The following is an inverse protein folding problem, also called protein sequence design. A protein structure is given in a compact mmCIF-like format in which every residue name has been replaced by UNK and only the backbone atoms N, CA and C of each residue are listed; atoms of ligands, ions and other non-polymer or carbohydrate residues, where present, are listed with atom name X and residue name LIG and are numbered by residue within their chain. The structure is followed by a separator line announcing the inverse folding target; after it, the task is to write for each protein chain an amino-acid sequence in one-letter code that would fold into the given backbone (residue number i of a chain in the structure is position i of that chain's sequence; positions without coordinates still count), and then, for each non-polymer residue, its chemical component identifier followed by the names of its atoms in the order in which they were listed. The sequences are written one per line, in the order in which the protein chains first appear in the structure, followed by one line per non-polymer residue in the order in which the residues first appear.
data_IF_766703068855
#
_entry.id   IF_766703068855
#
_cell.length_a   1.000
_cell.length_b   1.000
_cell.length_c   1.000
_cell.angle_alpha   90.00
_cell.angle_beta   90.00
_cell.angle_gamma   90.00
#
_symmetry.space_group_name_H-M   'P 1'
#
loop_
_entity.id
_entity.type
_entity.pdbx_description
1 polymer ?
#
# COMPACT_ATOMS: atom_id res chain seq x y z
N UNK A 1 14.39 -80.46 3.32
CA UNK A 1 13.21 -80.21 3.02
C UNK A 1 12.82 -78.54 3.81
N UNK A 2 12.90 -78.64 4.80
CA UNK A 2 12.60 -77.67 5.74
C UNK A 2 13.34 -76.15 5.67
N UNK A 3 14.68 -76.44 5.25
CA UNK A 3 15.46 -75.23 5.16
C UNK A 3 14.28 -74.33 4.10
N UNK A 4 14.09 -74.89 2.97
CA UNK A 4 13.69 -74.29 1.45
C UNK A 4 12.28 -74.00 2.04
N UNK A 5 11.65 -74.57 2.62
CA UNK A 5 10.44 -73.96 3.08
C UNK A 5 10.37 -72.45 4.05
N UNK A 6 11.02 -72.84 4.67
CA UNK A 6 11.39 -71.64 6.22
C UNK A 6 12.23 -70.15 5.36
N UNK A 7 13.10 -70.84 3.86
CA UNK A 7 13.62 -69.06 3.16
C UNK A 7 12.52 -69.16 2.29
N UNK A 8 11.49 -69.93 1.56
CA UNK A 8 10.54 -69.07 0.90
C UNK A 8 9.53 -68.70 1.52
N UNK A 9 8.86 -69.12 2.90
CA UNK A 9 8.14 -67.98 3.57
C UNK A 9 8.42 -66.91 4.02
N UNK A 10 9.94 -66.97 4.58
CA UNK A 10 10.95 -64.83 5.07
C UNK A 10 10.26 -64.04 3.63
N UNK A 11 10.87 -65.00 2.49
CA UNK A 11 10.98 -63.92 0.90
C UNK A 11 9.96 -63.24 0.74
N UNK A 12 8.35 -64.09 0.92
CA UNK A 12 7.18 -63.88 0.48
C UNK A 12 6.38 -62.48 1.85
N UNK A 13 7.52 -62.79 3.25
CA UNK A 13 6.81 -62.23 4.16
C UNK A 13 7.43 -60.81 3.78
N UNK A 14 8.65 -60.80 3.36
CA UNK A 14 9.53 -59.71 2.90
C UNK A 14 8.71 -58.75 1.54
N UNK A 15 8.14 -59.32 1.13
CA UNK A 15 7.82 -58.91 -0.42
C UNK A 15 6.67 -58.23 -0.05
N UNK A 16 5.54 -59.03 0.49
CA UNK A 16 4.70 -58.55 1.17
C UNK A 16 4.99 -57.14 2.13
N UNK A 17 5.54 -57.25 2.77
CA UNK A 17 5.66 -55.96 3.85
C UNK A 17 6.21 -54.70 2.78
N UNK A 18 7.10 -55.33 1.90
CA UNK A 18 7.86 -54.03 1.19
C UNK A 18 6.38 -53.21 0.25
N UNK A 19 5.84 -54.05 -0.66
CA UNK A 19 4.62 -54.11 -1.75
C UNK A 19 3.46 -53.26 -0.84
N UNK A 20 3.44 -53.31 0.43
CA UNK A 20 2.25 -52.51 1.47
C UNK A 20 2.83 -51.25 2.37
N UNK A 21 3.93 -51.46 2.13
CA UNK A 21 4.96 -50.12 2.95
C UNK A 21 5.14 -49.20 1.35
N UNK A 22 5.27 -49.73 0.26
CA UNK A 22 5.68 -48.94 -0.93
C UNK A 22 3.99 -48.08 -0.91
N UNK A 23 2.90 -48.78 -0.91
CA UNK A 23 1.43 -48.42 -1.34
C UNK A 23 1.38 -47.13 -0.51
N UNK A 24 1.70 -47.56 0.64
CA UNK A 24 1.09 -46.59 1.67
C UNK A 24 1.91 -45.41 2.02
N UNK A 25 3.45 -45.41 1.88
CA UNK A 25 4.45 -43.97 1.63
C UNK A 25 3.67 -43.10 0.03
N UNK A 26 3.68 -43.76 -1.23
CA UNK A 26 3.49 -43.76 -1.82
C UNK A 26 1.73 -42.55 -2.33
N UNK A 27 1.05 -43.41 -1.51
CA UNK A 27 -0.51 -42.92 -1.15
C UNK A 27 -0.09 -41.45 -0.18
N UNK A 28 0.34 -41.84 0.89
CA UNK A 28 0.82 -40.34 1.73
C UNK A 28 1.67 -39.39 1.48
N UNK A 29 2.78 -39.39 0.50
CA UNK A 29 3.81 -38.79 -0.07
C UNK A 29 2.52 -38.01 -1.74
N UNK A 30 1.75 -38.63 -1.83
CA UNK A 30 0.81 -38.21 -3.45
C UNK A 30 -0.15 -37.38 -3.14
N UNK A 31 -0.94 -37.37 -1.78
CA UNK A 31 -1.90 -36.92 -0.83
C UNK A 31 -1.12 -35.46 -0.12
N UNK A 32 -0.21 -34.97 -0.11
CA UNK A 32 -0.02 -33.70 0.30
C UNK A 32 -0.53 -32.43 -0.27
N UNK A 33 -1.56 -31.71 0.02
CA UNK A 33 -2.19 -30.22 -0.83
C UNK A 33 -1.03 -29.85 -0.41
N UNK A 34 -0.43 -29.54 -1.51
CA UNK A 34 0.55 -28.82 -1.17
C UNK A 34 -0.54 -27.41 -1.52
N UNK A 35 -0.66 -26.97 -0.69
CA UNK A 35 -1.03 -25.14 0.07
C UNK A 35 -0.31 -24.52 -0.37
N UNK A 36 0.40 -23.68 -1.45
CA UNK A 36 0.62 -22.56 -2.39
C UNK A 36 1.27 -21.49 -1.15
N UNK A 37 1.85 -21.77 -0.54
CA UNK A 37 2.29 -20.94 0.57
C UNK A 37 3.14 -19.84 0.15
N UNK A 38 1.94 -18.77 -0.83
CA UNK A 38 2.39 -17.25 -1.56
C UNK A 38 2.55 -16.53 -0.21
N UNK A 39 4.33 -16.21 -0.47
CA UNK A 39 4.39 -14.87 0.39
C UNK A 39 4.15 -13.94 -0.23
N UNK A 40 2.88 -13.15 -0.22
CA UNK A 40 2.04 -12.45 -1.23
C UNK A 40 3.16 -10.97 -1.30
N UNK A 41 3.62 -10.88 -2.34
CA UNK A 41 3.92 -9.44 -2.75
C UNK A 41 3.42 -8.51 -2.68
N UNK A 42 3.50 -7.33 -2.39
CA UNK A 42 3.04 -6.05 -2.14
C UNK A 42 2.15 -6.10 -3.52
N UNK A 43 1.02 -5.63 -3.84
CA UNK A 43 0.60 -5.35 -5.11
C UNK A 43 0.53 -3.75 -4.95
N UNK A 44 1.13 -2.55 -6.13
CA UNK A 44 1.31 -0.92 -5.86
C UNK A 44 0.54 -0.61 -7.52
N UNK A 45 -0.52 0.70 -6.75
CA UNK A 45 -1.02 0.83 -7.46
C UNK A 45 -0.47 3.02 -7.64
N UNK A 46 0.00 2.92 -8.89
CA UNK A 46 0.65 4.73 -8.07
C UNK A 46 0.12 5.53 -9.65
N UNK A 47 -1.03 4.60 -10.35
CA UNK A 47 -1.58 5.66 -11.49
C UNK A 47 -2.75 6.48 -11.25
N UNK A 48 -2.74 7.87 -10.94
CA UNK A 48 -3.66 8.34 -11.08
C UNK A 48 -5.22 8.62 -11.44
N UNK A 49 -6.18 7.98 -10.56
CA UNK A 49 -7.75 7.84 -11.46
C UNK A 49 -8.28 6.97 -10.37
N UNK A 50 -9.41 6.54 -11.44
CA UNK A 50 -10.51 6.02 -10.51
C UNK A 50 -10.94 4.73 -11.13
N UNK A 51 -11.39 3.67 -11.43
CA UNK A 51 -11.74 2.34 -11.81
C UNK A 51 -10.83 1.43 -12.06
N UNK A 52 -9.65 1.67 -10.86
CA UNK A 52 -9.12 0.60 -10.38
C UNK A 52 -9.43 -0.18 -9.61
N UNK A 53 -9.33 -1.73 -9.98
CA UNK A 53 -9.73 -3.01 -9.23
C UNK A 53 -8.83 -3.57 -8.75
N UNK A 54 -8.73 -4.30 -7.16
CA UNK A 54 -7.57 -5.09 -6.61
C UNK A 54 -8.62 -6.46 -6.63
N UNK A 55 -8.44 -7.34 -7.32
CA UNK A 55 -8.79 -8.55 -7.25
C UNK A 55 -7.95 -9.71 -5.93
N UNK A 56 -8.96 -10.13 -4.64
CA UNK A 56 -8.67 -10.41 -3.66
C UNK A 56 -8.05 -12.13 -4.30
N UNK A 57 -6.76 -12.78 -4.04
CA UNK A 57 -6.12 -13.89 -4.29
C UNK A 57 -7.35 -15.08 -3.38
N UNK A 58 -7.04 -16.10 -3.76
CA UNK A 58 -7.30 -17.49 -3.45
C UNK A 58 -6.73 -17.32 -2.16
N UNK A 59 -7.85 -17.76 -0.90
CA UNK A 59 -7.63 -18.05 0.51
C UNK A 59 -7.26 -16.81 1.77
N UNK A 60 -7.37 -15.59 0.74
CA UNK A 60 -7.25 -14.47 1.67
C UNK A 60 -8.02 -13.61 2.44
N UNK A 61 -8.12 -13.61 3.63
CA UNK A 61 -9.46 -12.94 3.67
C UNK A 61 -8.94 -12.02 4.88
N UNK A 62 -7.79 -11.21 4.94
CA UNK A 62 -7.07 -10.27 5.39
C UNK A 62 -6.32 -9.34 4.81
N UNK A 63 -5.97 -8.34 4.16
CA UNK A 63 -4.79 -7.70 3.62
C UNK A 63 -4.55 -6.63 4.58
N UNK A 64 -3.25 -5.98 4.77
CA UNK A 64 -2.97 -4.66 4.55
C UNK A 64 -2.85 -3.78 3.97
N UNK A 65 -3.46 -2.84 3.86
CA UNK A 65 -4.01 -1.55 2.85
C UNK A 65 -3.00 -0.56 3.46
N UNK A 66 -2.22 0.19 2.46
CA UNK A 66 -1.57 1.69 2.75
C UNK A 66 -1.47 2.57 1.48
N UNK A 67 -1.47 3.54 1.93
CA UNK A 67 -2.50 4.63 0.99
C UNK A 67 -1.95 6.26 1.06
N UNK A 68 -1.71 6.96 0.33
CA UNK A 68 -0.57 8.09 0.28
C UNK A 68 -1.80 9.19 -0.84
N UNK A 69 -2.54 10.40 0.03
CA UNK A 69 -3.06 10.86 -0.56
C UNK A 69 -1.73 12.27 -1.30
N UNK A 70 -2.55 12.71 -2.73
CA UNK A 70 -1.73 13.23 -3.48
C UNK A 70 -1.31 15.07 -2.81
N UNK A 71 -0.06 15.22 -3.39
CA UNK A 71 0.35 16.30 -3.07
C UNK A 71 -0.45 17.71 -3.62
N UNK A 72 -1.09 18.78 -2.95
CA UNK A 72 -1.58 19.89 -3.35
C UNK A 72 -0.57 20.64 -4.25
N UNK A 73 -1.24 21.36 -5.09
CA UNK A 73 -0.25 22.07 -6.17
C UNK A 73 -0.05 23.76 -5.66
N UNK A 74 1.69 24.33 -5.61
CA UNK A 74 1.90 25.55 -5.16
C UNK A 74 0.97 26.73 -5.56
N UNK A 75 1.12 27.93 -5.41
CA UNK A 75 0.82 29.26 -5.85
C UNK A 75 1.47 29.36 -7.32
N UNK A 76 0.90 30.18 -7.49
CA UNK A 76 0.91 30.63 -9.54
C UNK A 76 2.14 31.96 -9.12
N UNK A 77 2.86 31.76 -10.31
CA UNK A 77 3.63 32.97 -11.10
C UNK A 77 3.15 34.45 -11.02
N UNK A 78 2.00 34.59 -11.43
CA UNK A 78 1.17 36.07 -12.19
C UNK A 78 0.94 36.58 -10.93
N UNK A 79 0.55 35.99 -9.73
CA UNK A 79 0.09 36.82 -8.37
C UNK A 79 2.01 37.18 -7.47
N UNK A 80 3.12 36.77 -7.89
CA UNK A 80 4.03 36.72 -6.95
C UNK A 80 4.33 35.73 -5.62
N UNK A 81 2.81 34.99 -5.38
CA UNK A 81 2.78 33.75 -4.49
C UNK A 81 3.27 32.51 -5.02
N UNK A 82 4.59 32.67 -4.58
CA UNK A 82 5.30 31.49 -5.31
C UNK A 82 5.26 30.27 -4.29
N UNK A 83 4.24 30.18 -2.92
CA UNK A 83 4.36 29.32 -1.33
C UNK A 83 4.09 27.96 -2.44
N UNK A 84 4.66 27.17 -1.85
CA UNK A 84 4.33 25.92 -1.90
C UNK A 84 3.02 24.77 -1.72
N UNK A 85 2.82 23.91 -2.38
CA UNK A 85 1.65 22.90 -1.80
C UNK A 85 1.59 22.18 -0.53
N UNK A 86 1.13 21.66 -0.04
CA UNK A 86 0.93 20.97 1.25
C UNK A 86 1.18 19.23 0.60
N UNK A 87 1.88 18.36 1.42
CA UNK A 87 2.08 17.27 1.07
C UNK A 87 0.91 16.54 1.37
N UNK A 88 1.13 15.49 0.44
CA UNK A 88 -0.59 14.46 0.93
C UNK A 88 -0.41 14.23 2.50
N UNK A 89 -1.57 12.75 3.32
CA UNK A 89 -1.40 12.31 4.32
C UNK A 89 -1.11 10.79 4.03
N UNK A 90 -0.85 9.73 5.04
CA UNK A 90 -0.77 8.64 5.07
C UNK A 90 -1.89 8.05 5.55
N UNK A 91 -2.62 6.88 5.37
CA UNK A 91 -3.47 6.07 5.94
C UNK A 91 -3.30 4.37 5.68
N UNK A 92 -3.37 3.88 7.19
CA UNK A 92 -3.36 2.50 6.36
C UNK A 92 -4.11 1.64 7.80
N UNK A 93 -4.79 0.36 7.13
CA UNK A 93 -5.55 -0.31 8.16
C UNK A 93 -5.22 -1.97 7.51
N UNK A 94 -5.47 -3.05 8.09
CA UNK A 94 -5.93 -4.22 7.97
C UNK A 94 -7.05 -4.55 7.55
N UNK A 95 -7.89 -4.75 6.63
CA UNK A 95 -9.08 -4.56 6.10
C UNK A 95 -9.11 -6.22 5.54
N UNK A 96 -10.87 -6.63 6.13
CA UNK A 96 -11.14 -7.81 6.08
C UNK A 96 -11.63 -7.95 4.59
N UNK A 97 -11.77 -9.07 3.97
CA UNK A 97 -11.67 -9.30 2.24
C UNK A 97 -11.91 -11.11 2.18
N UNK A 98 -12.96 -10.70 1.32
CA UNK A 98 -13.30 -12.02 0.73
C UNK A 98 -12.76 -12.49 -0.62
N UNK A 99 -12.20 -13.80 -0.75
CA UNK A 99 -10.97 -14.62 -1.88
C UNK A 99 -12.12 -14.07 -2.82
N UNK A 100 -11.10 -13.82 -4.02
CA UNK A 100 -12.01 -13.60 -5.36
C UNK A 100 -12.67 -12.33 -5.70
N UNK A 101 -12.90 -11.77 -4.34
CA UNK A 101 -14.05 -10.66 -4.64
C UNK A 101 -13.02 -9.44 -5.01
N UNK A 102 -13.46 -8.47 -5.57
CA UNK A 102 -13.29 -6.82 -6.39
C UNK A 102 -13.15 -5.71 -5.43
N UNK A 103 -12.29 -5.23 -5.37
CA UNK A 103 -12.43 -4.30 -4.03
C UNK A 103 -12.09 -2.63 -5.00
N UNK A 104 -12.52 -1.38 -4.95
CA UNK A 104 -11.99 -0.28 -5.85
C UNK A 104 -10.77 0.41 -5.17
N UNK A 105 -10.12 0.80 -6.09
CA UNK A 105 -8.91 1.76 -5.51
C UNK A 105 -9.15 3.02 -6.70
N UNK A 106 -9.16 4.31 -5.55
CA UNK A 106 -8.95 5.57 -6.52
C UNK A 106 -7.61 5.70 -5.80
N UNK A 107 -6.75 6.64 -6.79
CA UNK A 107 -5.45 7.24 -6.46
C UNK A 107 -5.79 8.65 -6.60
N UNK A 108 -5.70 8.87 -5.74
CA UNK A 108 -5.06 10.76 -5.99
C UNK A 108 -4.42 11.46 -6.85
N UNK A 109 -4.82 12.35 -7.48
CA UNK A 109 -3.68 12.79 -8.01
C UNK A 109 -3.20 13.96 -7.82
N UNK A 110 -1.78 14.62 -8.38
CA UNK A 110 -1.51 15.21 -7.30
C UNK A 110 -1.95 16.72 -7.99
N UNK A 111 -1.91 18.09 -7.26
CA UNK A 111 -2.77 18.91 -7.95
C UNK A 111 -1.55 19.64 -8.73
N UNK A 112 -2.73 20.81 -9.57
CA UNK A 112 -1.99 21.28 -10.47
C UNK A 112 -1.63 23.06 -9.65
N UNK A 113 -0.95 24.21 -9.94
CA UNK A 113 -0.81 25.20 -9.47
C UNK A 113 -2.39 26.08 -9.34
N UNK A 114 -2.06 26.25 -7.86
CA UNK A 114 -3.58 26.62 -7.29
C UNK A 114 -4.75 25.61 -6.60
N UNK A 115 -4.53 23.95 -7.06
CA UNK A 115 -5.24 23.28 -7.23
C UNK A 115 -5.06 21.61 -6.07
N UNK A 116 -5.73 21.30 -5.09
CA UNK A 116 -5.67 20.45 -4.06
C UNK A 116 -5.08 19.17 -4.72
N UNK A 117 -4.50 18.48 -3.75
CA UNK A 117 -4.16 17.01 -4.35
C UNK A 117 -5.53 15.92 -4.07
N UNK A 118 -5.85 15.18 -4.54
CA UNK A 118 -6.37 14.04 -4.99
C UNK A 118 -6.63 13.04 -3.81
N UNK A 119 -7.44 12.91 -2.62
CA UNK A 119 -7.39 11.72 -1.84
C UNK A 119 -7.19 10.50 -2.90
N UNK A 120 -6.44 9.56 -2.07
CA UNK A 120 -6.98 8.13 -2.33
C UNK A 120 -7.01 7.09 -1.60
N UNK A 121 -8.38 5.96 -1.67
CA UNK A 121 -8.78 5.71 -1.08
C UNK A 121 -9.17 3.72 -1.76
N UNK A 122 -9.29 3.18 -1.11
CA UNK A 122 -9.53 2.10 -0.79
C UNK A 122 -10.72 1.54 -0.42
N UNK A 123 -11.80 0.59 -1.48
CA UNK A 123 -13.02 0.41 -0.95
C UNK A 123 -13.84 1.52 -0.68
N UNK A 124 -13.84 2.93 -1.56
CA UNK A 124 -14.67 3.99 -1.06
C UNK A 124 -14.08 4.14 0.37
N UNK A 125 -14.47 3.86 0.81
CA UNK A 125 -13.64 4.64 2.42
C UNK A 125 -12.95 3.65 3.44
N UNK A 126 -12.76 2.50 2.95
CA UNK A 126 -12.24 1.80 4.65
C UNK A 126 -10.71 2.58 4.89
N UNK A 127 -9.96 2.39 3.69
CA UNK A 127 -8.56 3.29 4.01
C UNK A 127 -9.03 4.43 3.03
N UNK A 128 -8.69 5.50 3.77
CA UNK A 128 -8.54 6.63 2.77
C UNK A 128 -7.46 7.32 3.32
N UNK A 129 -6.45 8.15 1.93
CA UNK A 129 -5.18 9.11 2.81
C UNK A 129 -5.73 10.65 2.07
N UNK A 130 -5.80 11.82 2.89
CA UNK A 130 -6.20 12.80 2.37
C UNK A 130 -5.11 13.59 1.73
N UNK A 131 -5.58 14.57 0.29
CA UNK A 131 -4.06 15.19 -0.40
C UNK A 131 -4.25 16.52 0.23
N UNK A 132 -3.53 16.76 -0.15
CA UNK A 132 -2.55 18.10 0.72
C UNK A 132 -3.25 19.35 0.35
N UNK A 133 -3.22 20.43 0.20
CA UNK A 133 -4.16 21.71 0.20
C UNK A 133 -3.36 22.53 -0.38
N UNK A 134 -4.01 22.95 -1.42
CA UNK A 134 -3.00 24.06 -2.56
C UNK A 134 -2.80 25.79 -2.18
N UNK A 135 -2.14 26.26 -2.45
CA UNK A 135 -2.29 27.95 -2.39
C UNK A 135 -2.70 28.32 -3.25
N UNK A 136 -3.02 29.77 -2.96
CA UNK A 136 -2.72 31.05 -3.88
C UNK A 136 -2.23 32.18 -3.37
N UNK A 137 -2.20 32.28 -2.43
CA UNK A 137 -1.51 33.36 -0.98
C UNK A 137 0.08 33.10 -0.90
N UNK A 138 0.80 33.55 0.09
CA UNK A 138 1.90 33.55 0.80
C UNK A 138 2.01 32.72 1.53
N UNK A 139 1.02 31.96 2.05
CA UNK A 139 1.13 31.16 3.03
C UNK A 139 1.16 29.84 1.85
N UNK A 140 2.08 28.76 2.85
CA UNK A 140 2.14 27.25 2.19
C UNK A 140 0.68 26.63 1.87
N UNK A 141 0.10 25.64 0.75
CA UNK A 141 -0.56 25.01 1.70
C UNK A 141 -0.51 24.44 2.41
N UNK A 142 -1.66 23.95 2.76
CA UNK A 142 -1.53 23.04 4.57
C UNK A 142 -1.92 21.05 3.83
N UNK A 143 -0.88 20.86 4.65
CA UNK A 143 -0.69 19.13 3.99
C UNK A 143 -1.93 18.51 4.71
N UNK A 144 -2.29 17.26 3.99
CA UNK A 144 -3.27 16.65 4.05
C UNK A 144 -3.31 15.84 5.73
N UNK A 145 -4.74 16.23 5.99
CA UNK A 145 -4.90 16.23 7.42
C UNK A 145 -4.86 14.44 7.90
N UNK A 146 -4.08 14.19 9.08
CA UNK A 146 -4.48 13.05 9.25
C UNK A 146 -6.02 12.41 10.21
N UNK A 147 -6.65 13.35 10.57
CA UNK A 147 -8.06 13.73 10.78
C UNK A 147 -8.95 13.78 9.14
N UNK A 148 -10.22 14.05 9.63
CA UNK A 148 -11.18 14.01 8.12
C UNK A 148 -10.80 14.72 6.69
N UNK A 149 -10.60 14.34 5.70
CA UNK A 149 -11.09 13.32 5.25
C UNK A 149 -10.88 11.31 5.32
N UNK A 150 -9.35 11.95 6.01
CA UNK A 150 -8.72 10.46 6.44
C UNK A 150 -9.30 9.42 7.02
N UNK A 151 -9.39 8.46 6.64
CA UNK A 151 -9.81 6.72 7.41
C UNK A 151 -8.20 5.58 7.46
N UNK A 152 -8.69 5.37 8.30
CA UNK A 152 -7.45 3.86 8.61
C UNK A 152 -6.75 4.67 10.31
N UNK A 153 -6.84 2.51 10.74
CA UNK A 153 -5.68 3.03 12.10
C UNK A 153 -4.60 3.56 12.25
N UNK A 154 -3.75 3.51 11.32
CA UNK A 154 -2.47 4.33 11.72
C UNK A 154 -2.66 5.38 10.25
N UNK A 155 -2.49 6.76 10.67
CA UNK A 155 -2.26 7.63 10.14
C UNK A 155 -1.58 8.85 10.32
N UNK A 156 -1.42 9.57 8.93
CA UNK A 156 -0.28 10.67 9.86
C UNK A 156 -0.12 11.47 8.83
N UNK A 157 -0.38 13.34 8.66
CA UNK A 157 -0.59 14.04 8.20
C UNK A 157 0.62 14.51 7.27
N UNK A 158 0.32 14.93 5.81
CA UNK A 158 1.23 15.86 5.27
C UNK A 158 1.96 16.68 5.63
N UNK A 159 3.35 17.37 5.29
CA UNK A 159 4.20 18.55 5.61
C UNK A 159 3.11 19.79 4.74
N UNK A 160 3.23 20.90 5.75
CA UNK A 160 2.27 22.16 4.85
C UNK A 160 3.54 22.93 3.99
N UNK A 161 2.87 23.33 3.17
CA UNK A 161 3.98 23.68 2.26
C UNK A 161 4.77 25.10 2.54
N UNK A 162 6.06 25.32 2.03
CA UNK A 162 6.73 26.70 3.03
C UNK A 162 6.17 28.44 2.30
N UNK A 163 6.15 28.99 2.46
CA UNK A 163 5.75 30.04 2.53
C UNK A 163 6.99 30.88 1.32
N UNK A 164 6.27 31.68 0.28
CA UNK A 164 6.94 32.78 -0.05
C UNK A 164 6.97 34.04 1.07
N UNK A 165 8.40 34.62 0.36
CA UNK A 165 8.77 35.70 0.65
C UNK A 165 8.03 36.85 -0.10
N UNK A 166 7.67 37.83 0.73
CA UNK A 166 7.24 39.26 -0.22
C UNK A 166 8.15 39.74 -1.26
N UNK A 167 9.67 39.85 -0.80
CA UNK A 167 10.67 40.70 -1.21
C UNK A 167 11.21 40.63 -2.17
N UNK A 168 11.96 38.96 -2.61
CA UNK A 168 12.46 38.83 -4.09
C UNK A 168 12.06 37.63 -5.03
N UNK A 169 10.59 37.69 -4.81
CA UNK A 169 10.58 36.44 -6.11
C UNK A 169 11.02 35.21 -5.40
N UNK A 170 11.39 34.97 -4.02
CA UNK A 170 11.88 33.22 -3.66
C UNK A 170 10.42 32.72 -3.02
N UNK A 171 10.97 31.51 -3.51
CA UNK A 171 9.70 30.68 -3.80
C UNK A 171 9.92 29.61 -2.26
N UNK A 172 8.50 29.46 -1.80
CA UNK A 172 8.53 28.37 -0.95
C UNK A 172 8.34 27.06 -1.22
N UNK A 173 9.00 25.82 -0.85
CA UNK A 173 9.47 24.80 -1.22
C UNK A 173 7.84 24.09 -0.77
N UNK A 174 7.72 23.17 -1.46
CA UNK A 174 6.68 21.99 -1.10
C UNK A 174 6.57 21.44 0.36
N UNK A 175 5.62 21.14 1.00
CA UNK A 175 5.47 20.14 1.87
C UNK A 175 5.83 18.63 1.60
N UNK A 176 6.59 18.28 2.49
CA UNK A 176 6.92 16.86 2.28
C UNK A 176 5.47 15.89 2.46
N UNK A 177 5.48 14.91 1.75
CA UNK A 177 4.43 14.18 2.10
C UNK A 177 5.15 13.48 3.61
N UNK A 178 3.70 12.71 4.22
CA UNK A 178 4.23 11.93 5.46
C UNK A 178 5.29 10.70 5.35
N UNK A 179 6.39 10.62 5.06
CA UNK A 179 7.50 10.26 4.67
C UNK A 179 7.84 8.95 5.16
N UNK A 180 7.12 8.11 4.47
CA UNK A 180 6.36 6.54 5.12
C UNK A 180 5.74 6.71 6.39
N UNK A 181 5.10 5.43 6.82
CA UNK A 181 4.15 4.98 7.78
C UNK A 181 4.59 5.08 9.03
N UNK A 182 5.85 5.97 9.68
CA UNK A 182 6.22 6.59 10.96
C UNK A 182 6.22 7.79 11.00
N UNK A 183 5.34 9.08 10.48
CA UNK A 183 5.38 10.52 11.01
C UNK A 183 5.00 11.12 10.30
N UNK A 184 4.10 12.33 10.57
CA UNK A 184 4.21 13.23 9.82
C UNK A 184 5.06 13.70 8.45
N UNK A 185 4.46 14.44 7.53
CA UNK A 185 5.16 14.90 6.72
C UNK A 185 5.84 16.40 6.96
N UNK A 186 7.12 17.11 6.57
CA UNK A 186 8.09 18.02 7.04
C UNK A 186 7.30 19.35 6.33
N UNK A 187 7.12 20.40 7.26
CA UNK A 187 7.16 21.53 5.79
C UNK A 187 7.88 22.33 5.58
N UNK A 188 7.21 22.30 4.19
CA UNK A 188 8.57 23.31 3.16
C UNK A 188 9.18 24.42 3.83
N UNK A 189 10.52 24.47 3.00
CA UNK A 189 11.01 25.31 3.84
C UNK A 189 11.22 26.73 2.73
N UNK A 190 11.51 27.80 2.75
CA UNK A 190 12.19 29.41 1.74
C UNK A 190 13.37 28.53 1.07
N UNK A 191 13.27 28.72 -0.05
CA UNK A 191 14.56 28.32 -0.63
C UNK A 191 15.02 30.18 -1.03
N UNK A 192 15.96 30.91 -0.35
CA UNK A 192 16.58 31.91 -0.62
C UNK A 192 17.76 31.55 -2.02
N UNK A 193 17.56 31.65 -3.16
CA UNK A 193 18.47 32.12 -4.14
C UNK A 193 19.73 32.75 -3.88
N UNK A 194 20.51 32.36 -3.17
CA UNK A 194 21.94 32.90 -2.97
C UNK A 194 22.38 33.63 -4.60
#
# INVERSE_FOLDING_TARGET
METKLLSNILAYLNQTVYKSLILFVSGFLGFVPFSEVFGQSPEIFITPGTGIVFTVPAGVTSIKVESWGGGGGGGSIVSRNRAGGGGGAYASSFVTVIPGNQYSVAIGAGGATGVAGGNTSFNGTSVVAAGGGSTTTVAGGLGGPAGLPSVGTIKFSGGNGGLSSDKNGDGGGGGGGSGLSTANGTVGVLTNKS
#
